data_IF_386929069894
#
_entry.id   IF_386929069894
#
_cell.length_a   1.000
_cell.length_b   1.000
_cell.length_c   1.000
_cell.angle_alpha   90.00
_cell.angle_beta   90.00
_cell.angle_gamma   90.00
#
_symmetry.space_group_name_H-M   'P 1'
#
loop_
_entity.id
_entity.type
_entity.pdbx_description
1 polymer ?
#
# COMPACT_ATOMS: atom_id res chain seq x y z
N UNK A 1 1.64 19.24 12.53
CA UNK A 1 1.30 19.15 13.77
C UNK A 1 0.06 17.60 14.20
N UNK A 2 -0.24 17.10 12.71
CA UNK A 2 -0.79 15.82 12.63
C UNK A 2 -0.09 14.52 12.48
N UNK A 3 1.27 15.07 12.71
CA UNK A 3 2.13 13.67 12.64
C UNK A 3 2.71 13.37 13.73
N UNK A 4 2.64 12.32 14.45
CA UNK A 4 3.64 11.37 15.80
C UNK A 4 5.23 12.08 15.48
N UNK A 5 5.83 11.98 16.60
CA UNK A 5 7.33 12.27 16.41
C UNK A 5 7.98 11.10 15.23
N UNK A 6 9.10 11.97 14.85
CA UNK A 6 9.95 11.11 13.88
C UNK A 6 10.33 10.01 14.69
N UNK A 7 10.88 8.40 14.36
CA UNK A 7 11.37 7.77 14.51
C UNK A 7 12.70 7.93 14.32
N UNK A 8 13.62 7.92 15.43
CA UNK A 8 14.95 8.58 14.39
C UNK A 8 15.75 7.39 14.20
N UNK A 9 15.45 5.89 14.26
CA UNK A 9 16.26 5.52 13.58
C UNK A 9 15.72 4.92 12.28
N UNK A 10 14.15 4.24 12.99
CA UNK A 10 13.53 3.79 11.54
C UNK A 10 13.31 4.88 10.06
N UNK A 11 12.94 6.63 10.38
CA UNK A 11 12.53 7.32 9.26
C UNK A 11 13.70 7.32 7.97
N UNK A 12 15.10 6.99 8.81
CA UNK A 12 16.26 7.61 8.29
C UNK A 12 16.75 6.16 7.74
N UNK A 13 16.76 5.14 7.90
CA UNK A 13 17.00 3.83 7.38
C UNK A 13 16.18 3.27 6.73
N UNK A 14 15.08 3.20 6.61
CA UNK A 14 13.96 2.32 5.79
C UNK A 14 13.88 3.19 4.70
N UNK A 15 13.88 3.88 4.48
CA UNK A 15 14.12 4.92 2.90
C UNK A 15 15.51 4.03 2.06
N UNK A 16 16.54 3.88 2.81
CA UNK A 16 17.99 3.87 1.81
C UNK A 16 17.53 2.27 1.60
N UNK A 17 16.86 1.41 2.54
CA UNK A 17 16.32 0.16 2.84
C UNK A 17 16.03 -0.40 1.62
N UNK A 18 14.91 0.37 1.23
CA UNK A 18 14.10 0.17 -0.24
C UNK A 18 14.77 0.52 -1.35
N UNK A 19 15.63 2.07 -1.28
CA UNK A 19 16.09 2.17 -2.37
C UNK A 19 17.28 1.56 -2.90
N UNK A 20 17.93 0.23 -1.80
CA UNK A 20 18.63 -0.75 -2.00
C UNK A 20 17.71 -2.19 -2.83
N UNK A 21 17.26 -2.57 -2.24
CA UNK A 21 16.25 -3.46 -2.60
C UNK A 21 15.79 -3.32 -3.80
N UNK A 22 15.80 -2.07 -4.25
CA UNK A 22 14.96 -1.88 -5.80
C UNK A 22 16.09 -1.90 -6.60
N UNK A 23 17.09 -0.73 -6.11
CA UNK A 23 18.16 -1.24 -7.18
C UNK A 23 18.85 -2.86 -7.55
N UNK A 24 18.63 -3.73 -6.37
CA UNK A 24 19.04 -5.10 -6.31
C UNK A 24 18.18 -5.85 -6.47
N UNK A 25 16.82 -5.24 -7.48
CA UNK A 25 15.45 -6.15 -7.77
C UNK A 25 14.77 -6.83 -7.19
N UNK A 26 15.13 -6.59 -6.03
CA UNK A 26 14.48 -7.52 -4.72
C UNK A 26 13.05 -7.48 -4.50
N UNK A 27 12.30 -8.51 -4.75
CA UNK A 27 10.81 -8.15 -3.94
C UNK A 27 10.59 -7.33 -3.11
N UNK A 28 9.30 -6.07 -2.85
CA UNK A 28 9.04 -5.56 -1.62
C UNK A 28 7.49 -5.63 -1.77
N UNK A 29 7.03 -5.89 -0.80
CA UNK A 29 5.97 -5.83 -0.32
C UNK A 29 5.61 -4.98 0.89
N UNK A 30 5.31 -3.36 0.42
CA UNK A 30 4.82 -2.48 1.27
C UNK A 30 3.13 -2.14 1.82
N UNK A 31 2.96 -2.59 3.29
CA UNK A 31 1.84 -2.54 4.13
C UNK A 31 1.72 -1.52 4.94
N UNK A 32 0.08 -0.29 4.54
CA UNK A 32 0.13 0.74 5.62
C UNK A 32 1.41 1.77 5.55
N UNK A 33 2.06 1.85 6.72
CA UNK A 33 3.06 2.74 6.56
C UNK A 33 4.11 2.15 5.70
N UNK A 34 3.95 1.35 5.41
CA UNK A 34 5.15 0.69 4.08
C UNK A 34 4.40 1.40 2.80
N UNK A 35 3.68 1.60 2.42
CA UNK A 35 3.34 2.01 1.39
C UNK A 35 3.66 3.60 1.04
N UNK A 36 3.42 4.42 2.26
CA UNK A 36 3.47 5.78 2.29
C UNK A 36 5.39 6.04 2.25
N UNK A 37 5.83 5.40 3.20
CA UNK A 37 7.36 5.51 2.92
C UNK A 37 8.07 5.11 1.35
N UNK A 38 7.19 4.17 0.69
CA UNK A 38 7.73 3.21 -0.52
C UNK A 38 7.38 4.80 -1.34
N UNK A 39 6.24 5.54 -1.54
CA UNK A 39 5.80 6.62 -2.15
C UNK A 39 6.89 7.82 -1.90
N UNK A 40 6.75 8.42 -0.34
CA UNK A 40 8.07 9.13 -0.60
C UNK A 40 9.00 9.53 -0.61
N UNK A 41 10.00 7.83 -0.43
CA UNK A 41 11.21 7.15 -0.99
C UNK A 41 11.25 7.37 -2.28
N UNK A 42 10.51 7.40 -3.20
CA UNK A 42 10.51 7.73 -4.68
C UNK A 42 10.41 9.17 -5.22
N UNK A 43 9.95 10.16 -3.95
CA UNK A 43 9.66 11.51 -4.45
C UNK A 43 8.12 11.68 -4.57
N UNK A 44 7.48 11.05 -4.47
CA UNK A 44 5.74 11.58 -4.28
C UNK A 44 5.64 12.11 -2.62
N UNK A 45 4.55 11.99 -2.30
CA UNK A 45 4.10 13.36 -1.55
C UNK A 45 2.60 12.54 -0.64
N UNK A 46 2.37 12.76 0.63
CA UNK A 46 1.22 12.19 1.47
C UNK A 46 0.29 13.40 2.08
N UNK A 47 -1.00 13.23 2.35
CA UNK A 47 -1.81 13.10 3.06
C UNK A 47 -1.57 13.70 4.17
N UNK A 48 -1.06 14.52 5.42
CA UNK A 48 -0.68 14.43 6.52
C UNK A 48 -1.90 14.18 7.72
N UNK A 49 -3.09 14.13 7.20
CA UNK A 49 -4.27 13.74 7.96
C UNK A 49 -5.45 13.62 6.48
N UNK A 50 -5.65 12.55 7.00
CA UNK A 50 -7.45 11.81 5.89
C UNK A 50 -9.02 12.43 6.65
N UNK A 51 -8.74 13.18 7.89
CA UNK A 51 -9.92 13.39 8.79
C UNK A 51 -10.66 14.46 7.63
N UNK A 52 -10.37 15.47 6.50
CA UNK A 52 -11.42 16.08 5.58
C UNK A 52 -12.01 15.03 4.54
N UNK A 53 -11.87 13.32 4.49
CA UNK A 53 -12.08 12.49 3.76
C UNK A 53 -13.11 11.77 4.75
N UNK A 54 -14.36 12.25 5.35
CA UNK A 54 -14.88 11.35 6.17
C UNK A 54 -15.86 10.38 5.90
N UNK A 55 -16.17 10.46 4.49
CA UNK A 55 -16.75 9.47 4.02
C UNK A 55 -17.03 7.72 4.17
N UNK A 56 -15.49 7.45 4.25
CA UNK A 56 -15.02 5.81 4.81
C UNK A 56 -13.97 6.20 6.01
N UNK A 57 -14.61 4.61 6.68
CA UNK A 57 -13.75 4.94 8.20
C UNK A 57 -12.75 4.42 8.25
N UNK A 58 -11.89 5.39 7.78
CA UNK A 58 -10.20 4.43 7.86
C UNK A 58 -9.42 4.34 9.29
N UNK A 59 -10.53 3.95 10.23
CA UNK A 59 -10.20 3.61 11.73
C UNK A 59 -10.49 1.83 12.14
N UNK A 60 -11.00 0.80 11.50
CA UNK A 60 -11.45 -0.18 12.05
C UNK A 60 -10.11 -1.11 11.63
N UNK A 61 -9.62 -1.88 12.28
CA UNK A 61 -8.31 -2.83 11.60
C UNK A 61 -8.80 -4.10 11.78
N UNK A 62 -10.33 -4.83 12.14
CA UNK A 62 -10.66 -6.08 12.25
C UNK A 62 -11.94 -6.68 11.17
N UNK A 63 -12.42 -5.46 10.59
CA UNK A 63 -13.70 -5.53 9.49
C UNK A 63 -13.39 -5.19 8.43
N UNK A 64 -13.94 -5.78 7.63
CA UNK A 64 -13.89 -5.22 6.10
C UNK A 64 -14.99 -4.05 6.06
N UNK A 65 -14.43 -2.98 6.10
CA UNK A 65 -15.46 -1.71 6.23
C UNK A 65 -15.54 -0.40 4.95
N UNK A 66 -14.60 -0.62 3.96
CA UNK A 66 -14.82 -0.33 3.05
C UNK A 66 -14.47 -0.73 1.74
N UNK A 67 -15.34 -0.23 0.63
CA UNK A 67 -14.56 -0.88 -1.24
C UNK A 67 -13.83 -0.18 -1.73
N UNK A 68 -12.94 -1.21 -1.93
CA UNK A 68 -11.16 -0.32 -2.95
C UNK A 68 -11.63 -0.94 -4.64
N UNK A 69 -11.31 -0.27 -5.20
CA UNK A 69 -11.62 -0.04 -6.41
C UNK A 69 -10.24 -0.38 -7.30
N UNK A 70 -9.93 -1.35 -7.55
CA UNK A 70 -8.84 -2.29 -8.28
C UNK A 70 -8.54 -1.43 -10.12
N UNK A 71 -7.40 -1.43 -10.15
CA UNK A 71 -6.80 -0.75 -11.62
C UNK A 71 -6.82 -2.03 -12.37
N UNK A 72 -7.47 -2.08 -13.63
CA UNK A 72 -7.14 -3.24 -14.26
C UNK A 72 -5.81 -3.29 -15.05
N UNK A 73 -4.94 -4.36 -15.26
CA UNK A 73 -3.50 -4.54 -16.35
C UNK A 73 -2.46 -4.04 -15.11
N UNK A 74 -2.88 -4.17 -13.47
CA UNK A 74 -1.73 -3.94 -12.27
C UNK A 74 -1.70 -5.22 -11.96
N UNK A 75 -0.04 -5.38 -11.28
CA UNK A 75 0.22 -6.54 -10.71
C UNK A 75 -0.92 -6.80 -9.72
N UNK A 76 -1.57 -5.65 -8.71
CA UNK A 76 -2.51 -6.30 -7.86
C UNK A 76 -3.63 -6.92 -8.52
N UNK A 77 -3.82 -6.33 -10.21
CA UNK A 77 -5.37 -7.08 -10.29
C UNK A 77 -5.04 -8.42 -10.69
N UNK A 78 -4.71 -8.89 -11.16
CA UNK A 78 -3.76 -10.17 -11.44
C UNK A 78 -3.94 -10.99 -10.18
N UNK A 79 -3.43 -10.34 -9.25
CA UNK A 79 -3.74 -11.12 -7.96
C UNK A 79 -4.82 -11.06 -7.34
N UNK A 80 -5.13 -10.20 -7.24
CA UNK A 80 -6.64 -10.54 -6.33
C UNK A 80 -7.87 -10.85 -7.49
N UNK A 81 -7.80 -11.29 -8.67
CA UNK A 81 -8.55 -11.45 -9.71
C UNK A 81 -10.28 -10.91 -9.64
N UNK A 82 -9.99 -9.39 -9.05
CA UNK A 82 -11.52 -8.74 -8.69
C UNK A 82 -11.66 -7.51 -9.15
N UNK A 83 -11.91 -6.99 -9.59
CA UNK A 83 -12.35 -5.22 -9.64
C UNK A 83 -12.44 -4.45 -8.25
N UNK A 84 -13.41 -4.97 -7.73
CA UNK A 84 -13.34 -4.18 -6.18
C UNK A 84 -13.18 -5.53 -5.00
N UNK A 85 -12.65 -4.67 -4.27
CA UNK A 85 -12.03 -5.58 -2.95
C UNK A 85 -12.96 -4.49 -1.66
N UNK A 86 -13.41 -5.97 -0.07
CA UNK A 86 -13.40 -4.75 0.83
C UNK A 86 -12.35 -5.57 1.65
N UNK A 87 -11.85 -4.34 2.05
CA UNK A 87 -11.02 -4.05 2.92
C UNK A 87 -10.57 -3.59 4.04
N UNK A 88 -10.00 -3.57 5.25
CA UNK A 88 -9.85 -3.16 6.33
C UNK A 88 -9.21 -1.81 6.64
N UNK A 89 -9.08 -0.55 7.37
CA UNK A 89 -8.41 0.33 7.56
C UNK A 89 -8.20 0.77 9.32
N UNK A 90 -6.54 1.04 8.69
CA UNK A 90 -6.31 1.34 10.43
C UNK A 90 -4.82 2.54 10.02
N UNK A 91 -5.26 4.22 9.25
CA UNK A 91 -4.54 5.38 8.77
C UNK A 91 -5.33 6.01 8.97
N UNK A 92 -4.34 7.18 9.16
CA UNK A 92 -5.12 8.79 9.30
C UNK A 92 -4.17 9.23 8.07
N UNK A 93 -3.01 9.15 7.38
CA UNK A 93 -2.42 9.55 6.52
C UNK A 93 -2.39 8.78 4.94
N UNK A 94 -2.24 9.24 4.23
CA UNK A 94 -2.12 8.87 2.90
C UNK A 94 -1.64 9.06 1.74
N UNK A 95 -1.32 8.58 0.79
CA UNK A 95 -0.05 8.94 -0.30
C UNK A 95 -1.06 10.01 -1.16
N UNK A 96 -1.00 10.99 -1.22
CA UNK A 96 -1.36 12.55 -2.14
C UNK A 96 -0.68 11.97 -3.62
N UNK A 97 0.31 12.05 -3.90
CA UNK A 97 0.99 12.59 -5.14
C UNK A 97 1.71 11.02 -5.39
N UNK A 98 1.27 10.08 -6.43
CA UNK A 98 2.08 8.94 -6.42
C UNK A 98 3.48 9.56 -7.13
N UNK A 99 4.54 8.77 -6.73
CA UNK A 99 5.46 9.52 -7.20
C UNK A 99 5.72 9.08 -8.38
N UNK A 100 7.22 9.48 -9.06
CA UNK A 100 7.60 9.06 -10.57
C UNK A 100 7.87 7.71 -10.69
N UNK A 101 7.10 6.91 -11.39
CA UNK A 101 8.01 5.61 -11.58
C UNK A 101 6.85 4.62 -11.14
N UNK A 102 5.95 4.99 -10.32
CA UNK A 102 5.24 3.92 -9.52
C UNK A 102 3.67 4.17 -10.43
N UNK A 103 2.86 3.42 -10.24
CA UNK A 103 1.16 3.76 -10.55
C UNK A 103 0.28 3.54 -9.79
N UNK A 104 -0.79 3.86 -9.93
CA UNK A 104 -2.07 3.44 -9.30
C UNK A 104 -2.43 2.26 -9.36
N UNK A 105 -2.86 1.22 -8.43
CA UNK A 105 -3.56 0.07 -8.63
C UNK A 105 -4.24 -0.40 -8.05
N UNK A 106 -4.73 0.74 -6.78
CA UNK A 106 -6.19 0.84 -6.18
C UNK A 106 -6.68 2.10 -5.42
N UNK A 107 -8.00 2.31 -5.49
CA UNK A 107 -8.25 3.39 -4.86
C UNK A 107 -9.55 3.41 -4.40
N UNK A 108 -10.29 3.82 -3.07
CA UNK A 108 -11.32 3.93 -2.57
C UNK A 108 -12.26 4.90 -2.88
N UNK A 109 -13.33 4.70 -2.78
CA UNK A 109 -14.57 5.56 -2.93
C UNK A 109 -14.75 7.16 -2.91
N UNK A 110 -14.04 7.21 -1.79
CA UNK A 110 -13.17 8.57 -1.21
C UNK A 110 -12.36 9.35 -2.04
N UNK A 111 -11.51 8.22 -2.54
CA UNK A 111 -10.32 9.27 -3.70
C UNK A 111 -9.26 8.72 -3.30
N UNK A 112 -9.35 8.06 -1.87
CA UNK A 112 -7.30 8.03 -0.87
C UNK A 112 -7.01 6.61 -2.17
N UNK A 113 -5.30 6.75 -2.39
CA UNK A 113 -5.08 6.17 -2.84
C UNK A 113 -4.48 5.24 -2.06
N UNK A 114 -5.38 3.68 -2.16
CA UNK A 114 -5.11 2.19 -1.53
C UNK A 114 -4.31 1.12 -1.49
N UNK A 115 -3.62 1.48 -3.18
CA UNK A 115 -2.21 0.46 -3.74
C UNK A 115 -1.57 1.31 -4.75
N UNK A 116 -0.37 1.64 -4.84
CA UNK A 116 0.62 1.68 -5.96
C UNK A 116 1.37 0.35 -6.06
N UNK A 117 1.55 0.36 -7.77
CA UNK A 117 3.21 -0.87 -7.69
C UNK A 117 4.26 0.26 -8.87
N UNK A 118 4.94 -0.90 -8.87
CA UNK A 118 6.28 -0.59 -9.52
C UNK A 118 6.41 -1.07 -10.81
N UNK A 119 5.74 -0.78 -11.60
CA UNK A 119 5.74 -1.87 -13.01
C UNK A 119 7.25 -2.78 -13.72
N UNK A 120 8.57 -1.86 -13.13
CA UNK A 120 9.44 -2.02 -13.89
C UNK A 120 10.77 -2.93 -13.16
N UNK A 121 9.79 -3.29 -11.66
CA UNK A 121 10.58 -4.18 -10.60
C UNK A 121 9.96 -5.65 -10.77
N UNK A 122 10.63 -6.22 -10.74
CA UNK A 122 10.25 -7.79 -10.47
C UNK A 122 8.93 -8.26 -9.27
N UNK A 123 9.33 -7.25 -8.64
CA UNK A 123 7.73 -7.45 -7.48
C UNK A 123 7.96 -6.28 -6.68
N UNK A 124 6.94 -5.15 -6.76
CA UNK A 124 7.07 -4.21 -5.94
C UNK A 124 5.85 -3.66 -5.64
N UNK A 125 5.16 -3.92 -4.80
CA UNK A 125 3.90 -3.44 -4.29
C UNK A 125 3.24 -3.09 -3.00
N UNK A 126 2.74 -1.70 -3.12
CA UNK A 126 2.10 -1.15 -1.64
C UNK A 126 0.84 -1.15 -1.31
N UNK A 127 0.30 -1.61 -0.52
CA UNK A 127 -1.16 -1.51 -0.01
C UNK A 127 -1.12 -0.80 0.98
N UNK A 128 -2.71 0.11 1.20
CA UNK A 128 -2.56 0.72 2.64
C UNK A 128 -3.75 0.08 3.48
N UNK A 129 -4.36 -1.05 3.04
CA UNK A 129 -4.83 -1.40 3.96
C UNK A 129 -3.96 -2.48 4.86
N UNK A 130 -4.70 -3.74 5.68
CA UNK A 130 -3.66 -4.67 6.59
C UNK A 130 -4.06 -5.92 5.89
N UNK A 131 -3.71 -6.35 4.60
CA UNK A 131 -4.19 -7.63 4.29
C UNK A 131 -3.97 -8.71 5.34
N UNK A 132 -2.61 -8.45 6.16
CA UNK A 132 -2.14 -9.58 6.64
C UNK A 132 -2.94 -10.35 7.96
N UNK A 133 -3.63 -9.18 8.18
CA UNK A 133 -5.18 -9.09 9.28
C UNK A 133 -6.40 -9.84 9.19
N UNK A 134 -6.63 -9.99 7.28
CA UNK A 134 -7.23 -10.24 6.55
C UNK A 134 -7.22 -12.01 5.97
N UNK A 135 -5.85 -12.36 5.71
CA UNK A 135 -5.17 -13.40 5.01
C UNK A 135 -5.81 -14.87 5.35
N UNK A 136 -5.81 -14.87 7.11
CA UNK A 136 -6.69 -16.20 7.33
C UNK A 136 -8.16 -16.73 6.99
N UNK A 137 -8.69 -15.68 6.52
CA UNK A 137 -10.09 -16.07 5.77
C UNK A 137 -10.16 -15.27 4.66
N UNK A 138 -10.15 -14.79 4.09
CA UNK A 138 -10.07 -14.66 2.82
C UNK A 138 -8.81 -14.83 1.68
N UNK A 139 -9.07 -15.74 0.46
CA UNK A 139 -8.35 -16.11 -0.40
C UNK A 139 -7.22 -15.11 -1.19
N UNK A 140 -7.94 -13.90 -1.07
CA UNK A 140 -7.78 -12.92 -1.88
C UNK A 140 -6.28 -12.42 -1.46
N UNK A 141 -6.61 -12.07 -0.10
CA UNK A 141 -5.57 -11.51 0.46
C UNK A 141 -4.59 -11.96 1.04
N UNK A 142 -4.34 -13.45 1.18
CA UNK A 142 -3.60 -14.58 1.07
C UNK A 142 -3.06 -14.64 0.18
N UNK A 143 -3.58 -14.37 -1.22
CA UNK A 143 -2.90 -14.33 -2.50
C UNK A 143 -1.72 -13.58 -2.87
N UNK A 144 -1.84 -12.05 -1.76
CA UNK A 144 -0.75 -11.01 -1.77
C UNK A 144 0.95 -11.39 -1.18
N UNK A 145 0.62 -12.14 0.01
CA UNK A 145 1.54 -13.02 0.74
C UNK A 145 2.32 -14.04 -0.43
N UNK A 146 1.80 -15.06 -1.39
CA UNK A 146 2.08 -16.40 -1.87
C UNK A 146 2.41 -15.05 -3.22
N UNK A 147 1.75 -14.59 -3.86
CA UNK A 147 2.81 -13.65 -4.99
C UNK A 147 3.84 -12.89 -4.86
N UNK A 148 4.00 -12.43 -3.05
CA UNK A 148 4.93 -12.13 -2.35
C UNK A 148 6.39 -13.06 -2.28
N UNK A 149 5.61 -13.90 -1.84
CA UNK A 149 7.06 -15.19 -1.58
C UNK A 149 7.49 -15.97 -2.96
N UNK A 150 6.12 -16.13 -3.94
CA UNK A 150 6.85 -16.82 -5.07
C UNK A 150 8.14 -16.04 -5.87
N UNK A 151 7.51 -14.35 -5.68
CA UNK A 151 8.71 -13.69 -6.53
C UNK A 151 10.37 -13.76 -5.57
N UNK A 152 10.22 -14.13 -4.39
CA UNK A 152 10.85 -14.32 -3.90
C UNK A 152 12.23 -15.72 -4.44
N UNK A 153 11.81 -16.57 -4.70
CA UNK A 153 12.57 -17.52 -5.26
C UNK A 153 13.18 -17.15 -6.65
#
# INVERSE_FOLDING_TARGET
>A
PACGEPNVLRDPAEPLLLRAFLAADKPVLAICRGIQLMNVALGGDLYQDIKPFEHVPHNDHWGKIHTVTVRRDTLLSRILGQDTVLVNSQHHQAVDKVAPGLVLSALSEDGIVEGIEKPDAKFCLGVQWHPEWLSAADPAMQGIFDAFVAACK
#
